data_IF_455671066693
#
_entry.id   IF_455671066693
#
_cell.length_a   1.000
_cell.length_b   1.000
_cell.length_c   1.000
_cell.angle_alpha   90.00
_cell.angle_beta   90.00
_cell.angle_gamma   90.00
#
_symmetry.space_group_name_H-M   'P 1'
#
loop_
_entity.id
_entity.type
_entity.pdbx_description
1 polymer ?
#
# COMPACT_ATOMS: atom_id res chain seq x y z
N UNK A 1 10.53 -41.08 77.94
CA UNK A 1 9.23 -41.69 76.42
C UNK A 1 10.10 -40.41 75.31
N UNK A 2 10.66 -40.50 74.27
CA UNK A 2 11.33 -39.62 73.75
C UNK A 2 9.91 -39.26 72.48
N UNK A 3 9.65 -38.02 72.38
CA UNK A 3 8.79 -37.45 71.25
C UNK A 3 9.55 -37.29 69.74
N UNK A 4 9.04 -38.17 69.26
CA UNK A 4 9.95 -38.28 67.47
C UNK A 4 9.38 -37.17 66.58
N UNK A 5 9.91 -35.87 66.87
CA UNK A 5 9.81 -34.78 66.02
C UNK A 5 10.42 -35.30 64.25
N UNK A 6 9.46 -35.62 63.58
CA UNK A 6 9.53 -35.81 62.32
C UNK A 6 9.28 -34.29 61.35
N UNK A 7 10.39 -34.12 61.11
CA UNK A 7 11.01 -32.74 59.89
C UNK A 7 10.15 -32.85 58.43
N UNK A 8 9.71 -31.60 58.18
CA UNK A 8 9.11 -31.48 56.85
C UNK A 8 10.16 -31.64 56.07
N UNK A 9 10.63 -32.26 54.68
CA UNK A 9 11.20 -32.73 53.75
C UNK A 9 11.16 -31.02 52.74
N UNK A 10 11.90 -30.38 52.78
CA UNK A 10 11.65 -28.79 51.53
C UNK A 10 11.59 -29.34 50.16
N UNK A 11 10.09 -29.00 49.54
CA UNK A 11 9.72 -29.46 48.47
C UNK A 11 10.77 -28.48 47.27
N UNK A 12 11.35 -29.15 46.43
CA UNK A 12 12.15 -28.25 45.38
C UNK A 12 11.22 -27.29 44.85
N UNK A 13 11.70 -26.02 44.36
CA UNK A 13 10.62 -25.06 43.67
C UNK A 13 10.11 -25.43 42.15
N UNK A 14 8.97 -25.06 42.46
CA UNK A 14 8.11 -25.54 40.57
C UNK A 14 9.31 -25.16 40.01
N UNK A 15 9.24 -25.52 38.21
CA UNK A 15 9.91 -25.18 37.56
C UNK A 15 9.61 -23.38 37.19
N UNK A 16 10.24 -23.01 37.05
CA UNK A 16 9.61 -21.66 36.62
C UNK A 16 9.82 -21.64 35.10
N UNK A 17 8.57 -21.13 35.00
CA UNK A 17 7.96 -21.00 33.44
C UNK A 17 8.46 -19.99 33.05
N UNK A 18 10.07 -20.23 32.47
CA UNK A 18 10.82 -19.38 31.64
C UNK A 18 9.53 -18.43 30.91
N UNK A 19 9.37 -16.94 31.66
CA UNK A 19 8.24 -16.14 30.82
C UNK A 19 8.51 -15.86 29.64
N UNK A 20 8.01 -16.79 29.01
CA UNK A 20 7.86 -16.75 27.27
C UNK A 20 8.05 -15.18 27.01
N UNK A 21 9.64 -14.83 27.31
CA UNK A 21 9.79 -13.38 26.60
C UNK A 21 9.92 -14.13 24.83
N UNK A 22 8.57 -14.34 24.24
CA UNK A 22 8.44 -13.78 22.85
C UNK A 22 9.21 -13.20 22.48
N UNK A 23 10.37 -13.98 21.41
CA UNK A 23 10.81 -13.67 20.93
C UNK A 23 10.42 -12.68 19.83
N UNK A 24 10.38 -11.17 20.31
CA UNK A 24 9.50 -10.22 19.47
C UNK A 24 9.97 -10.38 17.95
N UNK A 25 9.41 -11.09 16.78
CA UNK A 25 9.87 -11.14 15.47
C UNK A 25 10.64 -9.94 14.95
N UNK A 26 11.94 -10.36 14.60
CA UNK A 26 12.16 -9.21 14.22
C UNK A 26 11.67 -8.29 13.23
N UNK A 27 11.30 -7.01 13.97
CA UNK A 27 10.68 -5.94 12.85
C UNK A 27 11.55 -5.53 11.61
N UNK A 28 11.37 -6.64 10.61
CA UNK A 28 11.36 -6.38 9.53
C UNK A 28 10.77 -5.53 8.63
N UNK A 29 10.75 -4.00 8.52
CA UNK A 29 10.09 -3.16 8.01
C UNK A 29 9.48 -4.07 6.37
N UNK A 30 8.06 -4.27 7.02
CA UNK A 30 7.75 -4.69 5.24
C UNK A 30 7.48 -3.33 4.50
N UNK A 31 8.21 -3.33 3.32
CA UNK A 31 8.42 -2.33 2.56
C UNK A 31 6.95 -2.69 2.08
N UNK A 32 5.51 -1.95 1.65
CA UNK A 32 4.46 -2.11 1.38
C UNK A 32 4.50 -1.95 0.21
N UNK A 33 4.55 -3.14 -0.67
CA UNK A 33 4.61 -3.24 -2.13
C UNK A 33 3.12 -3.53 -2.06
N UNK A 34 2.45 -2.17 -3.02
CA UNK A 34 1.32 -1.89 -3.44
C UNK A 34 1.50 -2.89 -4.49
N UNK A 35 -0.03 -3.55 -4.93
CA UNK A 35 -0.12 -4.12 -5.86
C UNK A 35 -0.76 -3.37 -7.41
N UNK A 36 -0.73 -3.75 -8.76
CA UNK A 36 -0.91 -2.98 -9.63
C UNK A 36 -2.64 -2.56 -9.24
N UNK A 37 -3.45 -3.92 -8.84
CA UNK A 37 -4.83 -3.47 -8.80
C UNK A 37 -4.80 -2.33 -7.42
N UNK A 38 -4.66 -2.44 -6.23
CA UNK A 38 -4.52 -1.54 -5.02
C UNK A 38 -4.28 0.05 -5.63
N UNK A 39 -2.91 0.12 -6.81
CA UNK A 39 -2.41 1.32 -6.81
C UNK A 39 -3.76 1.74 -7.76
N UNK A 40 -4.04 1.28 -8.62
CA UNK A 40 -5.06 1.74 -10.06
C UNK A 40 -6.10 1.63 -9.40
N UNK A 41 -6.88 1.36 -8.12
CA UNK A 41 -8.12 1.71 -7.43
C UNK A 41 -7.82 2.87 -6.83
N UNK A 42 -7.02 3.28 -6.21
CA UNK A 42 -6.27 4.31 -5.07
C UNK A 42 -5.85 5.67 -6.29
N UNK A 43 -5.83 4.83 -7.80
CA UNK A 43 -5.68 6.02 -9.07
C UNK A 43 -6.50 6.64 -9.32
N UNK A 44 -7.40 5.92 -8.97
CA UNK A 44 -9.18 5.82 -9.62
C UNK A 44 -9.97 6.96 -8.55
N UNK A 45 -9.41 6.64 -7.33
CA UNK A 45 -10.32 7.06 -6.21
C UNK A 45 -9.47 8.88 -5.64
N UNK A 46 -8.23 9.13 -6.48
CA UNK A 46 -7.58 10.32 -6.51
C UNK A 46 -7.97 11.04 -7.89
N UNK A 47 -8.10 10.47 -9.14
CA UNK A 47 -9.06 11.16 -9.96
C UNK A 47 -10.35 11.62 -9.68
N UNK A 48 -11.28 10.76 -8.91
CA UNK A 48 -12.65 10.96 -8.80
C UNK A 48 -12.68 11.92 -7.53
N UNK A 49 -12.01 12.20 -6.42
CA UNK A 49 -11.75 13.53 -6.01
C UNK A 49 -11.38 14.49 -5.98
N UNK A 50 -10.04 14.51 -7.02
CA UNK A 50 -9.65 15.50 -7.94
C UNK A 50 -10.44 16.45 -8.99
N UNK A 51 -11.43 15.70 -9.66
CA UNK A 51 -12.75 15.89 -10.47
C UNK A 51 -13.83 16.61 -9.67
N UNK A 52 -14.28 15.63 -8.70
CA UNK A 52 -15.55 16.19 -8.40
C UNK A 52 -15.46 17.42 -6.80
N UNK A 53 -13.88 18.19 -6.94
CA UNK A 53 -13.52 18.87 -6.16
C UNK A 53 -13.92 18.44 -4.55
N UNK A 54 -13.96 17.45 -4.33
CA UNK A 54 -13.77 17.10 -3.11
C UNK A 54 -12.81 17.20 -1.84
N UNK A 55 -11.41 17.65 -2.99
CA UNK A 55 -10.27 18.11 -1.95
C UNK A 55 -9.41 16.16 -2.22
N UNK A 56 -7.60 16.39 -1.54
CA UNK A 56 -7.05 15.11 -1.80
C UNK A 56 -7.54 14.23 -1.19
N UNK A 57 -7.89 13.01 -1.61
CA UNK A 57 -8.13 11.65 -0.86
C UNK A 57 -6.98 11.70 -0.05
N UNK A 58 -7.56 11.24 1.43
CA UNK A 58 -6.50 10.83 2.59
C UNK A 58 -6.04 9.86 2.38
N UNK A 59 -4.80 9.50 1.77
CA UNK A 59 -3.64 8.57 1.92
C UNK A 59 -2.44 8.74 2.98
N UNK A 60 -1.72 7.60 3.25
CA UNK A 60 -0.65 7.62 3.99
C UNK A 60 0.41 7.99 2.91
N UNK A 61 1.17 8.84 3.56
CA UNK A 61 2.48 9.62 2.64
C UNK A 61 3.49 8.19 1.64
N UNK A 62 3.32 7.09 2.04
CA UNK A 62 4.20 5.91 1.16
C UNK A 62 3.30 5.70 -0.25
N UNK A 63 1.34 5.53 0.57
CA UNK A 63 0.40 5.13 -0.55
C UNK A 63 0.43 6.46 -1.85
N UNK A 64 0.39 7.80 -1.16
CA UNK A 64 0.44 8.98 -1.67
C UNK A 64 1.34 8.94 -3.04
N UNK A 65 2.90 8.61 -2.25
CA UNK A 65 4.19 8.62 -3.49
C UNK A 65 3.47 7.77 -4.47
N UNK A 66 3.21 6.01 -3.71
CA UNK A 66 3.34 5.35 -4.64
C UNK A 66 1.70 5.33 -6.35
N UNK A 67 0.80 6.13 -5.83
CA UNK A 67 0.10 6.69 -6.66
C UNK A 67 0.23 7.22 -7.34
N UNK A 68 1.50 8.51 -7.16
CA UNK A 68 1.48 10.01 -8.06
C UNK A 68 2.61 8.68 -9.01
N UNK A 69 3.72 8.30 -8.24
CA UNK A 69 4.47 7.45 -9.41
C UNK A 69 4.13 6.31 -10.32
N UNK A 70 2.84 5.96 -10.09
CA UNK A 70 2.07 4.65 -10.84
C UNK A 70 1.47 5.86 -11.83
N UNK A 71 0.72 6.67 -11.30
CA UNK A 71 0.57 7.75 -12.29
C UNK A 71 0.90 8.34 -12.95
N UNK A 72 2.24 9.02 -12.87
CA UNK A 72 3.25 8.91 -14.05
C UNK A 72 3.90 7.64 -14.83
N UNK A 73 3.74 6.30 -14.49
CA UNK A 73 3.67 5.57 -15.44
C UNK A 73 2.82 4.93 -16.45
N UNK A 74 0.91 5.03 -15.82
CA UNK A 74 0.41 5.03 -16.86
C UNK A 74 -0.38 6.48 -17.13
N UNK A 75 0.35 6.96 -18.05
CA UNK A 75 0.42 8.47 -18.68
C UNK A 75 -0.96 8.19 -19.37
N UNK A 76 -2.11 9.00 -18.48
CA UNK A 76 -3.47 9.07 -19.02
C UNK A 76 -3.16 9.69 -20.17
N UNK A 77 -3.78 9.51 -21.30
CA UNK A 77 -3.38 10.81 -22.06
C UNK A 77 -4.08 11.75 -21.78
N UNK A 78 -3.46 12.83 -21.69
CA UNK A 78 -4.41 14.04 -21.76
C UNK A 78 -5.40 14.58 -22.85
N UNK A 79 -6.20 15.17 -22.44
CA UNK A 79 -7.92 14.87 -23.31
C UNK A 79 -7.49 15.48 -24.56
N UNK A 80 -6.16 16.41 -24.99
CA UNK A 80 -5.79 16.94 -25.87
C UNK A 80 -4.79 16.05 -26.62
N UNK A 81 -3.97 15.17 -26.29
CA UNK A 81 -3.48 13.92 -26.88
C UNK A 81 -4.41 13.01 -27.62
N UNK A 82 -6.06 12.75 -27.02
CA UNK A 82 -6.68 11.79 -27.80
C UNK A 82 -7.24 12.10 -28.79
N UNK A 83 -7.41 13.27 -29.16
CA UNK A 83 -8.04 14.09 -30.69
C UNK A 83 -7.12 14.96 -31.44
N UNK A 84 -7.28 14.86 -33.06
CA UNK A 84 -5.94 15.19 -34.10
C UNK A 84 -6.45 16.40 -33.84
N UNK A 85 -5.03 17.40 -33.25
CA UNK A 85 -5.56 18.93 -33.72
C UNK A 85 -6.04 19.36 -34.86
N UNK A 86 -6.55 20.34 -34.77
CA UNK A 86 -7.38 20.60 -36.23
C UNK A 86 -6.55 21.35 -37.71
N UNK A 87 -5.47 20.99 -37.44
CA UNK A 87 -4.40 20.97 -38.37
C UNK A 87 -4.34 19.39 -39.07
N UNK A 88 -4.62 18.16 -38.39
CA UNK A 88 -3.94 16.87 -39.08
C UNK A 88 -5.38 16.60 -39.45
N UNK A 89 -6.72 17.07 -39.27
CA UNK A 89 -7.96 16.94 -39.83
C UNK A 89 -7.81 17.44 -40.97
N UNK A 90 -7.34 18.69 -41.55
CA UNK A 90 -7.12 18.97 -42.89
C UNK A 90 -6.88 18.05 -43.54
N UNK A 91 -5.30 18.05 -43.29
CA UNK A 91 -4.73 16.78 -44.13
C UNK A 91 -4.85 15.44 -44.24
N UNK A 92 -6.07 15.13 -43.05
CA UNK A 92 -6.14 14.10 -43.38
C UNK A 92 -7.22 13.80 -44.32
N UNK A 93 -7.95 15.16 -44.76
CA UNK A 93 -8.83 15.03 -45.91
C UNK A 93 -8.22 15.60 -47.04
N UNK A 94 -7.08 16.10 -47.20
CA UNK A 94 -6.46 16.44 -48.49
C UNK A 94 -6.38 14.61 -49.06
N UNK A 95 -5.54 13.79 -48.06
CA UNK A 95 -5.15 12.67 -48.70
C UNK A 95 -6.41 11.83 -49.26
N UNK A 96 -7.18 12.36 -49.09
CA UNK A 96 -8.41 11.54 -48.94
C UNK A 96 -9.02 12.06 -50.66
N UNK A 97 -9.05 13.46 -50.87
CA UNK A 97 -9.37 14.46 -52.29
C UNK A 97 -8.25 13.93 -53.44
N UNK A 98 -7.05 13.40 -53.47
CA UNK A 98 -6.19 12.98 -54.57
C UNK A 98 -6.48 11.12 -54.64
N UNK A 99 -7.57 11.09 -55.16
CA UNK A 99 -7.82 9.95 -56.48
C UNK A 99 -7.34 10.10 -57.70
#
# INVERSE_FOLDING_TARGET
>A
MVKKNTDPTPTPPPPQQQQQQHQIPPYIPQQHQYTDYELGMAATLYDQHYRMYWGLPHFSPPLMAAVQDYRAQISIPSYYQQYPQRPDLTRHFQRQATR
#
